data_IF_533960921789
#
_entry.id   IF_533960921789
#
_cell.length_a   1.000
_cell.length_b   1.000
_cell.length_c   1.000
_cell.angle_alpha   90.00
_cell.angle_beta   90.00
_cell.angle_gamma   90.00
#
_symmetry.space_group_name_H-M   'P 1'
#
loop_
_entity.id
_entity.type
_entity.pdbx_description
1 polymer ?
#
# COMPACT_ATOMS: atom_id res chain seq x y z
N UNK A 1 31.23 36.86 -2.76
CA UNK A 1 30.21 35.82 -1.89
C UNK A 1 28.79 36.41 -1.81
N UNK A 2 28.35 36.25 -3.31
CA UNK A 2 26.88 37.00 -2.96
C UNK A 2 25.63 35.76 -2.19
N UNK A 3 24.95 36.25 -1.46
CA UNK A 3 24.09 35.41 -0.51
C UNK A 3 23.01 35.29 -1.19
N UNK A 4 22.45 34.06 -1.72
CA UNK A 4 21.30 33.87 -2.53
C UNK A 4 20.02 34.03 -1.27
N UNK A 5 19.57 34.83 -1.14
CA UNK A 5 18.42 34.69 -0.68
C UNK A 5 17.27 34.11 -0.88
N UNK A 6 17.17 32.92 -0.31
CA UNK A 6 15.25 31.83 -0.72
C UNK A 6 14.70 32.97 0.09
N UNK A 7 13.72 33.49 -1.04
CA UNK A 7 12.47 34.30 -0.11
C UNK A 7 11.68 33.10 -0.07
N UNK A 8 11.08 33.60 1.67
CA UNK A 8 10.32 32.82 1.99
C UNK A 8 8.92 32.75 1.37
N UNK A 9 7.96 31.36 0.88
CA UNK A 9 7.52 31.00 0.04
C UNK A 9 6.01 31.32 1.26
N UNK A 10 4.68 31.72 1.07
CA UNK A 10 4.15 32.43 1.54
C UNK A 10 3.63 30.97 2.34
N UNK A 11 3.43 30.71 3.42
CA UNK A 11 2.74 29.51 3.90
C UNK A 11 2.07 28.29 3.33
N UNK A 12 1.09 29.38 2.52
CA UNK A 12 -0.61 29.38 2.12
C UNK A 12 0.02 28.41 0.80
N UNK A 13 1.57 28.71 0.31
CA UNK A 13 1.88 28.45 -1.23
C UNK A 13 2.15 27.12 -1.39
N UNK A 14 2.72 26.73 0.42
CA UNK A 14 3.50 25.34 0.43
C UNK A 14 2.53 23.90 0.12
N UNK A 15 2.67 23.51 -0.78
CA UNK A 15 1.18 22.13 -1.31
C UNK A 15 2.09 21.13 -0.87
N UNK A 16 3.05 21.06 0.52
CA UNK A 16 4.02 20.13 0.89
C UNK A 16 3.15 19.53 2.16
N UNK A 17 2.02 19.74 2.39
CA UNK A 17 1.32 19.07 3.02
C UNK A 17 -0.02 19.14 3.43
N UNK A 18 -0.89 19.16 2.88
CA UNK A 18 -2.30 18.97 2.61
C UNK A 18 -2.16 17.27 2.78
N UNK A 19 -2.07 16.66 3.77
CA UNK A 19 -2.58 15.17 4.25
C UNK A 19 -3.77 14.92 4.47
N UNK A 20 -4.72 15.54 4.98
CA UNK A 20 -5.96 15.79 5.38
C UNK A 20 -7.05 15.51 3.92
N UNK A 21 -7.93 15.21 4.12
CA UNK A 21 -8.90 14.69 3.37
C UNK A 21 -9.56 16.17 2.46
N UNK A 22 -9.27 15.72 1.48
CA UNK A 22 -9.45 17.08 0.47
C UNK A 22 -10.69 16.74 -1.02
N UNK A 23 -11.50 17.73 -1.30
CA UNK A 23 -12.13 17.43 -2.26
C UNK A 23 -11.26 17.04 -3.90
N UNK A 24 -11.29 16.35 -4.17
CA UNK A 24 -10.59 16.12 -5.89
C UNK A 24 -12.23 15.53 -6.90
N UNK A 25 -11.56 16.22 -8.52
CA UNK A 25 -12.35 16.25 -9.38
C UNK A 25 -11.93 14.95 -10.37
N UNK A 26 -13.01 13.94 -10.34
CA UNK A 26 -12.37 13.25 -11.54
C UNK A 26 -12.49 13.62 -12.90
N UNK A 27 -11.33 13.42 -13.28
CA UNK A 27 -10.87 13.82 -14.72
C UNK A 27 -10.61 12.96 -16.05
N UNK A 28 -10.75 11.95 -15.67
CA UNK A 28 -10.98 10.65 -16.50
C UNK A 28 -11.42 9.01 -15.67
N UNK A 29 -12.43 8.57 -16.55
CA UNK A 29 -12.02 6.83 -16.04
C UNK A 29 -12.11 6.53 -17.39
N UNK A 30 -10.94 5.40 -17.04
CA UNK A 30 -10.80 4.55 -18.04
C UNK A 30 -10.69 2.66 -17.95
N UNK A 31 -11.94 2.16 -18.48
CA UNK A 31 -12.22 0.56 -18.24
C UNK A 31 -10.35 0.20 -18.93
N UNK A 32 -9.81 -0.77 -18.38
CA UNK A 32 -8.66 -1.62 -18.19
C UNK A 32 -8.43 -3.16 -19.07
N UNK A 33 -9.52 -3.17 -18.30
CA UNK A 33 -10.08 -4.74 -17.99
C UNK A 33 -11.41 -5.06 -17.65
N UNK A 34 -12.41 -6.09 -17.82
CA UNK A 34 -13.55 -6.07 -17.38
C UNK A 34 -14.00 -6.03 -15.92
N UNK A 35 -12.47 -6.07 -14.92
CA UNK A 35 -12.71 -6.36 -13.48
C UNK A 35 -11.87 -4.81 -12.90
N UNK A 36 -10.68 -4.27 -13.85
CA UNK A 36 -10.43 -2.86 -13.37
C UNK A 36 -10.90 -1.83 -14.23
N UNK A 37 -10.76 -0.48 -13.41
CA UNK A 37 -11.27 0.83 -14.07
C UNK A 37 -9.93 1.84 -13.30
N UNK A 38 -9.22 2.31 -14.35
CA UNK A 38 -8.10 3.28 -14.16
C UNK A 38 -9.17 4.28 -13.29
N UNK A 39 -8.42 5.43 -12.42
CA UNK A 39 -9.47 6.89 -12.23
C UNK A 39 -8.51 7.87 -12.25
N UNK A 40 -8.64 8.98 -12.87
CA UNK A 40 -7.39 10.28 -12.85
C UNK A 40 -8.47 11.13 -11.72
N UNK A 41 -7.35 11.77 -11.13
CA UNK A 41 -8.08 12.83 -10.26
C UNK A 41 -7.42 13.78 -10.14
N UNK A 42 -7.84 15.28 -10.40
CA UNK A 42 -7.19 16.88 -9.79
C UNK A 42 -7.92 17.23 -9.16
N UNK A 43 -7.01 18.66 -8.98
CA UNK A 43 -7.60 19.44 -7.60
C UNK A 43 -9.26 19.70 -7.97
N UNK A 44 -10.48 19.74 -6.83
CA UNK A 44 -11.55 19.93 -7.49
C UNK A 44 -12.11 21.93 -7.68
N UNK A 45 -11.15 22.40 -7.18
CA UNK A 45 -10.96 24.12 -7.39
C UNK A 45 -9.53 24.35 -8.32
N UNK A 46 -10.00 25.34 -9.31
CA UNK A 46 -8.60 25.76 -9.94
C UNK A 46 -7.65 26.45 -9.27
N UNK A 47 -7.79 26.80 -8.25
CA UNK A 47 -6.89 27.67 -7.23
C UNK A 47 -5.55 26.85 -6.78
N UNK A 48 -5.68 25.74 -7.00
CA UNK A 48 -4.57 25.08 -6.11
C UNK A 48 -3.94 24.01 -7.76
N UNK A 49 -3.15 24.26 -8.56
CA UNK A 49 -2.35 23.65 -9.74
C UNK A 49 -1.48 22.57 -9.59
N UNK A 50 -0.76 22.83 -8.48
CA UNK A 50 -0.08 21.90 -7.88
C UNK A 50 -0.49 21.05 -6.98
N UNK A 51 -0.34 19.28 -7.29
CA UNK A 51 0.08 18.32 -6.27
C UNK A 51 0.97 17.97 -5.33
N UNK A 52 0.76 17.31 -4.88
CA UNK A 52 1.69 17.03 -4.10
C UNK A 52 2.32 16.17 -4.54
N UNK A 53 4.31 15.94 -5.07
CA UNK A 53 4.66 14.96 -5.00
C UNK A 53 5.24 13.43 -4.04
N UNK A 54 5.13 12.74 -4.72
CA UNK A 54 5.34 10.67 -3.60
C UNK A 54 6.38 10.43 -4.29
N UNK A 55 6.89 10.02 -3.39
CA UNK A 55 7.53 8.14 -3.87
C UNK A 55 6.74 7.28 -4.41
N UNK A 56 7.06 6.25 -5.36
CA UNK A 56 6.84 5.17 -5.66
C UNK A 56 6.23 4.51 -4.97
N UNK A 57 4.91 3.78 -4.89
CA UNK A 57 4.33 2.00 -3.86
C UNK A 57 3.69 3.52 -3.15
N UNK A 58 3.48 4.76 -3.00
CA UNK A 58 2.19 5.49 -2.70
C UNK A 58 0.95 5.12 -2.56
N UNK A 59 -0.14 5.64 -1.65
CA UNK A 59 -1.10 5.36 -2.44
C UNK A 59 -2.25 6.71 -1.67
N UNK A 60 -3.44 6.81 -2.37
CA UNK A 60 -4.35 7.98 -1.93
C UNK A 60 -5.52 6.87 -0.85
N UNK A 61 -6.47 7.65 0.33
CA UNK A 61 -7.20 6.98 1.09
C UNK A 61 -8.33 7.82 -0.05
N UNK A 62 -8.94 6.99 -0.50
CA UNK A 62 -10.52 7.21 -1.23
C UNK A 62 -11.55 7.01 -0.24
N UNK A 63 -12.79 7.85 -0.18
CA UNK A 63 -13.69 7.98 0.87
C UNK A 63 -15.24 7.54 -0.08
N UNK A 64 -15.63 6.34 -0.37
CA UNK A 64 -16.44 5.74 -1.31
C UNK A 64 -17.51 4.94 -0.71
N UNK A 65 -19.03 5.22 -1.01
CA UNK A 65 -19.81 4.65 -0.30
C UNK A 65 -19.94 4.37 1.27
N UNK A 66 -19.42 5.00 2.11
CA UNK A 66 -19.10 5.38 3.57
C UNK A 66 -17.96 4.40 4.06
N UNK A 67 -17.14 4.04 2.74
CA UNK A 67 -15.94 3.62 3.29
C UNK A 67 -14.75 4.06 2.82
N UNK A 68 -13.79 3.82 3.39
CA UNK A 68 -12.12 4.86 3.22
C UNK A 68 -11.21 3.77 2.76
N UNK A 69 -11.24 3.33 1.56
CA UNK A 69 -10.43 2.35 0.94
C UNK A 69 -8.77 3.47 0.42
N UNK A 70 -7.37 2.16 0.84
CA UNK A 70 -6.33 2.91 -0.06
C UNK A 70 -6.25 2.69 -1.38
N UNK A 71 -5.88 3.12 -2.08
CA UNK A 71 -5.57 2.37 -3.34
C UNK A 71 -3.87 3.25 -3.58
N UNK A 72 -3.62 2.30 -4.58
CA UNK A 72 -1.78 2.43 -5.10
C UNK A 72 -2.07 3.37 -5.87
N UNK A 73 -0.91 4.50 -6.13
CA UNK A 73 -0.93 5.33 -7.28
C UNK A 73 -0.39 4.83 -8.48
N UNK A 74 -0.66 4.84 -9.49
CA UNK A 74 0.79 4.30 -10.69
C UNK A 74 1.17 4.63 -11.40
N UNK A 75 1.44 6.55 -10.92
CA UNK A 75 2.08 7.76 -11.51
C UNK A 75 3.61 7.45 -11.27
N UNK A 76 4.94 7.98 -11.29
CA UNK A 76 6.16 8.07 -11.03
C UNK A 76 6.14 8.90 -9.64
N UNK A 77 5.19 9.96 -9.06
CA UNK A 77 4.91 10.66 -8.73
C UNK A 77 6.03 11.79 -8.43
N UNK A 78 6.44 11.64 -9.66
CA UNK A 78 7.42 13.42 -9.61
C UNK A 78 6.73 14.64 -10.66
N UNK A 79 5.97 15.54 -10.03
CA UNK A 79 5.46 16.76 -10.40
C UNK A 79 4.53 16.69 -10.63
N UNK A 80 3.00 15.88 -10.14
CA UNK A 80 1.72 15.08 -10.39
C UNK A 80 0.97 16.40 -10.72
N UNK A 81 0.82 16.25 -12.05
CA UNK A 81 -0.72 17.43 -12.17
C UNK A 81 -1.94 16.59 -11.88
N UNK A 82 -2.20 15.30 -11.96
CA UNK A 82 -3.20 15.06 -11.42
C UNK A 82 -2.73 13.45 -11.05
N UNK A 83 -3.54 13.09 -9.75
CA UNK A 83 -3.27 11.61 -9.74
C UNK A 83 -4.08 10.79 -9.95
N UNK A 84 -3.54 9.21 -10.56
CA UNK A 84 -3.96 7.71 -11.12
C UNK A 84 -4.09 6.94 -9.98
N UNK A 85 -4.78 6.13 -9.62
CA UNK A 85 -5.70 4.81 -9.51
C UNK A 85 -5.99 4.10 -10.27
N UNK A 86 -5.94 2.83 -9.97
CA UNK A 86 -6.80 1.50 -10.50
C UNK A 86 -7.59 0.68 -9.21
N UNK A 87 -8.72 0.36 -9.85
CA UNK A 87 -9.25 -0.09 -8.67
C UNK A 87 -9.98 -1.21 -9.72
N UNK A 88 -9.93 -2.34 -8.76
CA UNK A 88 -10.42 -4.21 -8.98
C UNK A 88 -11.68 -4.20 -8.70
N UNK A 89 -12.86 -4.70 -9.15
CA UNK A 89 -13.97 -5.10 -8.81
C UNK A 89 -13.98 -5.87 -7.74
N UNK A 90 -14.40 -6.63 -6.23
CA UNK A 90 -14.31 -7.15 -5.68
C UNK A 90 -15.87 -7.58 -6.02
N UNK A 91 -17.05 -7.38 -5.95
CA UNK A 91 -18.38 -7.62 -6.22
C UNK A 91 -18.94 -8.46 -5.14
N UNK A 92 -18.18 -7.72 -4.03
CA UNK A 92 -19.19 -7.56 -2.40
C UNK A 92 -19.80 -6.62 -1.96
N UNK A 93 -20.05 -5.29 -2.88
CA UNK A 93 -20.79 -4.35 -2.49
C UNK A 93 -19.82 -3.44 -1.62
N UNK A 94 -18.85 -3.40 -1.52
CA UNK A 94 -17.74 -2.75 -1.14
C UNK A 94 -17.14 -1.42 -1.64
N UNK A 95 -16.35 -0.72 -1.31
CA UNK A 95 -16.44 0.84 -1.96
C UNK A 95 -15.15 0.90 -3.21
N UNK A 96 -14.73 -0.60 -3.56
CA UNK A 96 -14.20 -0.61 -4.92
C UNK A 96 -15.63 -0.76 -5.88
N UNK A 97 -16.66 -1.23 -5.21
CA UNK A 97 -17.63 -1.97 -6.17
C UNK A 97 -18.38 0.04 -6.66
N UNK A 98 -18.17 0.40 -5.21
CA UNK A 98 -19.30 1.77 -5.27
C UNK A 98 -18.41 2.74 -6.26
N UNK A 99 -17.07 2.26 -6.40
CA UNK A 99 -16.37 3.07 -7.26
C UNK A 99 -16.82 3.05 -8.61
N UNK A 100 -16.57 1.88 -8.89
CA UNK A 100 -17.25 1.68 -10.24
C UNK A 100 -18.44 1.74 -10.59
N UNK A 101 -19.21 1.93 -9.88
CA UNK A 101 -20.72 2.05 -10.21
C UNK A 101 -21.72 3.50 -9.92
N UNK A 102 -20.84 4.31 -9.19
CA UNK A 102 -21.20 5.52 -9.10
C UNK A 102 -19.99 6.91 -9.68
N UNK A 103 -18.47 6.51 -9.71
CA UNK A 103 -17.51 7.86 -9.88
C UNK A 103 -17.53 7.71 -11.57
N UNK A 104 -17.76 8.95 -11.69
CA UNK A 104 -17.86 9.60 -13.45
C UNK A 104 -17.16 10.81 -13.29
N UNK A 105 -16.66 11.06 -14.45
CA UNK A 105 -16.07 12.59 -14.85
C UNK A 105 -16.82 13.65 -14.54
N UNK A 106 -15.99 14.40 -14.33
CA UNK A 106 -16.24 15.95 -13.11
C UNK A 106 -17.02 15.46 -11.45
N UNK A 107 -17.26 14.05 -11.11
CA UNK A 107 -17.73 13.88 -10.09
C UNK A 107 -16.68 14.14 -8.82
N UNK A 108 -16.87 14.93 -8.27
CA UNK A 108 -15.82 15.23 -6.67
C UNK A 108 -16.02 14.02 -5.51
N UNK A 109 -15.01 13.59 -5.23
CA UNK A 109 -14.62 12.46 -4.35
C UNK A 109 -13.73 13.10 -3.12
N UNK A 110 -13.91 12.52 -1.98
CA UNK A 110 -12.57 13.22 -0.68
C UNK A 110 -11.70 12.12 -0.72
N UNK A 111 -10.70 12.16 -1.18
CA UNK A 111 -9.46 11.90 -0.96
C UNK A 111 -8.06 12.59 0.09
N UNK A 112 -8.07 11.90 0.68
CA UNK A 112 -6.22 11.53 1.20
C UNK A 112 -5.35 11.41 1.07
N UNK A 113 -3.89 11.49 1.26
CA UNK A 113 -2.93 11.53 1.09
C UNK A 113 -2.27 12.33 -0.40
N UNK A 114 -1.16 12.09 -0.90
CA UNK A 114 -0.50 10.87 -0.75
C UNK A 114 0.33 10.25 0.33
N UNK A 115 0.14 8.70 0.47
CA UNK A 115 1.07 8.55 1.77
C UNK A 115 1.97 7.06 1.09
N UNK A 116 3.17 7.09 1.52
CA UNK A 116 3.78 5.99 1.46
C UNK A 116 3.81 5.00 2.55
N UNK A 117 3.42 3.52 2.48
CA UNK A 117 4.29 2.22 2.58
C UNK A 117 4.91 1.27 2.27
N UNK A 118 5.29 1.46 1.16
CA UNK A 118 6.40 0.37 -0.38
C UNK A 118 6.84 1.59 -0.82
N UNK A 119 8.11 2.25 -0.22
CA UNK A 119 8.84 3.38 -0.63
C UNK A 119 10.15 1.96 -1.54
N UNK A 120 11.12 3.12 -2.47
CA UNK A 120 11.67 2.60 -2.78
C UNK A 120 12.71 2.58 -1.92
N UNK A 121 13.83 2.41 -1.80
CA UNK A 121 15.32 2.34 -1.21
C UNK A 121 16.34 3.22 -2.21
N UNK A 122 16.46 4.22 -1.22
CA UNK A 122 17.45 5.54 -2.16
C UNK A 122 18.71 4.74 -3.06
N UNK A 123 19.49 4.08 -1.96
CA UNK A 123 20.33 4.01 -2.64
C UNK A 123 20.65 2.48 -3.43
N UNK A 124 19.24 2.07 -3.94
CA UNK A 124 19.25 0.56 -4.93
C UNK A 124 20.13 0.78 -6.59
N UNK A 125 20.48 -0.04 -6.63
CA UNK A 125 20.44 0.16 -8.34
C UNK A 125 20.08 -0.30 -9.23
N UNK A 126 19.25 -1.02 -8.71
CA UNK A 126 18.24 -1.69 -9.79
C UNK A 126 16.97 -2.28 -9.10
N UNK A 127 15.67 -2.73 -9.17
CA UNK A 127 14.99 -3.75 -8.25
C UNK A 127 14.47 -4.44 -9.37
N UNK A 128 14.28 -5.99 -8.74
CA UNK A 128 13.18 -6.95 -9.79
C UNK A 128 11.95 -6.37 -8.82
N UNK A 129 10.98 -6.41 -9.74
CA UNK A 129 9.35 -5.97 -9.83
C UNK A 129 8.75 -7.05 -10.13
N UNK A 130 7.99 -8.18 -8.97
CA UNK A 130 6.98 -9.00 -9.02
C UNK A 130 5.15 -8.78 -8.57
N UNK A 131 4.53 -8.40 -10.10
CA UNK A 131 3.25 -8.15 -9.68
C UNK A 131 2.54 -9.19 -9.72
N UNK A 132 0.78 -9.55 -9.35
CA UNK A 132 0.49 -10.42 -9.46
C UNK A 132 -1.19 -9.67 -9.66
N UNK A 133 -2.13 -9.80 -10.46
CA UNK A 133 -3.14 -9.49 -10.92
C UNK A 133 -3.43 -7.72 -10.72
N UNK A 134 -3.77 -7.22 -9.56
CA UNK A 134 -3.79 -5.82 -9.31
C UNK A 134 -2.64 -5.05 -8.51
N UNK A 135 -2.10 -6.51 -8.17
CA UNK A 135 -0.76 -5.55 -7.36
C UNK A 135 -0.01 -5.30 -8.39
N UNK A 136 0.00 -5.13 -9.53
CA UNK A 136 0.75 -4.13 -10.51
C UNK A 136 0.79 -2.56 -10.37
N UNK A 137 -0.21 -2.34 -9.40
CA UNK A 137 -0.32 -0.77 -9.64
C UNK A 137 0.90 -0.34 -8.91
N UNK A 138 1.28 -0.54 -7.80
CA UNK A 138 2.26 0.05 -6.76
C UNK A 138 3.46 -0.43 -7.69
N UNK A 139 3.66 -1.41 -8.77
CA UNK A 139 4.81 -1.93 -9.46
C UNK A 139 4.98 -1.30 -10.43
N UNK A 140 4.01 -0.77 -11.12
CA UNK A 140 4.21 0.47 -11.95
C UNK A 140 4.45 1.58 -11.91
N UNK A 141 4.17 2.51 -10.49
CA UNK A 141 4.73 3.12 -9.84
C UNK A 141 5.97 3.25 -9.97
N UNK A 142 6.76 1.71 -9.45
CA UNK A 142 8.00 1.60 -9.45
C UNK A 142 8.91 1.56 -10.90
N UNK A 143 8.27 1.27 -11.60
CA UNK A 143 8.96 0.57 -13.11
C UNK A 143 8.60 1.84 -13.62
N UNK A 144 7.78 2.99 -13.53
CA UNK A 144 8.11 4.41 -13.87
C UNK A 144 9.00 5.55 -13.31
N UNK A 145 9.52 5.38 -12.28
CA UNK A 145 10.09 5.90 -11.36
C UNK A 145 11.59 5.71 -11.85
N UNK A 146 12.06 3.92 -12.09
CA UNK A 146 13.36 3.88 -12.42
C UNK A 146 13.58 3.96 -13.57
N UNK A 147 12.93 3.92 -14.48
CA UNK A 147 12.69 4.03 -15.90
C UNK A 147 13.25 5.61 -16.38
N UNK A 148 12.38 6.26 -15.82
CA UNK A 148 12.57 7.82 -15.85
C UNK A 148 14.24 8.32 -15.30
N UNK A 149 14.40 7.43 -14.45
CA UNK A 149 15.43 7.88 -13.54
C UNK A 149 16.65 6.86 -14.53
N UNK A 150 16.78 6.47 -15.16
CA UNK A 150 17.77 6.14 -16.24
C UNK A 150 18.27 4.12 -15.78
N UNK A 151 17.10 3.99 -14.58
CA UNK A 151 17.97 2.86 -13.72
C UNK A 151 17.26 1.04 -14.19
N UNK A 152 18.03 0.30 -13.51
CA UNK A 152 17.51 -0.82 -14.09
C UNK A 152 16.08 -1.15 -13.16
N UNK A 153 15.28 -1.85 -14.06
CA UNK A 153 13.59 -2.99 -14.14
C UNK A 153 14.19 -3.90 -14.05
N UNK A 154 13.90 -4.99 -13.70
CA UNK A 154 13.38 -6.09 -13.94
C UNK A 154 11.83 -6.60 -13.82
N UNK A 155 10.81 -6.73 -14.49
CA UNK A 155 9.55 -6.77 -13.89
C UNK A 155 9.22 -8.13 -14.30
N UNK A 156 8.24 -8.97 -13.50
CA UNK A 156 7.79 -10.19 -13.67
C UNK A 156 6.41 -9.88 -13.43
N UNK A 157 5.06 -9.81 -14.08
CA UNK A 157 3.72 -9.71 -14.24
C UNK A 157 3.08 -10.95 -14.40
N UNK A 158 2.57 -11.48 -13.28
CA UNK A 158 1.75 -12.75 -13.47
C UNK A 158 0.03 -12.56 -13.15
N UNK A 159 -0.93 -12.60 -13.96
CA UNK A 159 -1.96 -12.42 -14.57
C UNK A 159 -2.61 -13.31 -15.32
N UNK A 160 -3.86 -13.53 -15.42
CA UNK A 160 -4.98 -14.52 -16.15
C UNK A 160 -5.10 -13.92 -17.41
N UNK A 161 -4.69 -14.39 -18.47
CA UNK A 161 -4.82 -14.05 -19.94
C UNK A 161 -6.57 -13.14 -20.03
N UNK A 162 -6.49 -11.85 -20.65
CA UNK A 162 -7.47 -10.98 -20.55
C UNK A 162 -7.59 -10.23 -19.59
N UNK A 163 -6.51 -10.82 -18.48
CA UNK A 163 -6.83 -9.54 -17.52
C UNK A 163 -5.35 -9.19 -16.81
N UNK A 164 -5.05 -8.35 -17.67
CA UNK A 164 -3.44 -7.71 -17.76
C UNK A 164 -3.69 -5.94 -17.36
N UNK A 165 -4.07 -5.80 -16.22
CA UNK A 165 -4.46 -4.41 -15.87
C UNK A 165 -3.11 -3.81 -16.68
N UNK A 166 -2.78 -2.59 -16.82
CA UNK A 166 -1.70 -2.05 -17.48
C UNK A 166 -0.95 -2.55 -18.16
N UNK A 167 -1.05 -3.80 -18.95
CA UNK A 167 0.31 -4.28 -19.43
C UNK A 167 0.94 -3.27 -20.49
N UNK A 168 -0.40 -2.65 -21.00
CA UNK A 168 0.42 -1.86 -22.41
C UNK A 168 1.13 -0.76 -21.99
N UNK A 169 1.04 -0.69 -21.01
CA UNK A 169 2.22 0.96 -19.67
C UNK A 169 3.14 -0.04 -19.73
N UNK A 170 3.66 -1.32 -19.30
CA UNK A 170 4.42 -1.94 -19.28
C UNK A 170 5.06 -2.31 -20.32
N UNK A 171 4.67 -2.72 -21.47
CA UNK A 171 5.25 -3.14 -22.65
C UNK A 171 6.24 -1.99 -23.30
N UNK A 172 5.01 -0.76 -23.02
CA UNK A 172 5.72 0.26 -23.51
C UNK A 172 7.36 0.64 -22.28
N UNK A 173 7.09 0.92 -21.06
CA UNK A 173 8.11 1.05 -20.55
C UNK A 173 9.40 -0.13 -20.74
N UNK A 174 9.05 -1.13 -21.22
CA UNK A 174 10.07 -2.47 -21.98
C UNK A 174 10.64 -1.96 -23.01
N UNK A 175 10.05 -0.83 -23.99
CA UNK A 175 10.42 -0.41 -25.10
C UNK A 175 12.29 0.45 -24.96
N UNK A 176 12.35 0.43 -23.30
CA UNK A 176 14.22 1.33 -22.93
C UNK A 176 14.72 0.25 -22.49
N UNK A 177 16.06 0.58 -22.70
CA UNK A 177 16.59 -0.75 -22.41
C UNK A 177 17.47 -0.88 -21.44
N UNK A 178 16.91 -0.52 -20.01
CA UNK A 178 16.91 -0.61 -18.63
C UNK A 178 15.66 -1.14 -18.14
N UNK A 179 14.57 -1.58 -18.63
CA UNK A 179 13.49 -2.22 -18.81
C UNK A 179 13.22 -3.67 -19.30
N UNK A 180 13.18 -4.88 -18.65
CA UNK A 180 12.76 -5.76 -18.90
C UNK A 180 11.44 -6.61 -18.18
N UNK A 181 11.00 -6.74 -18.98
CA UNK A 181 9.34 -7.60 -18.67
C UNK A 181 9.16 -8.90 -19.09
N UNK A 182 8.92 -9.90 -18.39
CA UNK A 182 8.22 -10.81 -18.15
C UNK A 182 6.99 -10.95 -17.79
N UNK A 183 6.18 -11.34 -19.24
CA UNK A 183 4.81 -11.77 -18.74
C UNK A 183 4.74 -13.10 -18.24
N UNK A 184 3.90 -13.54 -17.37
CA UNK A 184 3.58 -14.94 -16.83
C UNK A 184 2.14 -15.15 -16.71
N UNK A 185 1.47 -16.24 -17.14
CA UNK A 185 0.63 -16.73 -16.79
C UNK A 185 0.73 -18.44 -15.80
N UNK A 186 -0.57 -18.13 -14.95
CA UNK A 186 -0.15 -19.88 -14.31
C UNK A 186 0.85 -19.96 -13.26
N UNK A 187 0.65 -20.68 -12.35
CA UNK A 187 1.72 -20.64 -11.09
C UNK A 187 2.69 -21.19 -11.16
N UNK A 188 3.06 -22.80 -12.02
CA UNK A 188 3.95 -23.11 -12.31
C UNK A 188 4.96 -22.25 -12.34
N UNK A 189 4.73 -21.47 -13.95
CA UNK A 189 5.28 -20.79 -14.54
C UNK A 189 5.37 -19.72 -14.40
N UNK A 190 5.14 -19.23 -12.94
CA UNK A 190 5.38 -17.98 -12.37
C UNK A 190 6.31 -18.49 -11.30
N UNK A 191 6.52 -19.21 -10.08
CA UNK A 191 7.32 -19.93 -9.30
C UNK A 191 8.51 -20.06 -10.24
N UNK A 192 8.61 -20.84 -11.39
CA UNK A 192 9.75 -20.62 -12.68
C UNK A 192 10.59 -19.82 -12.86
N UNK A 193 10.10 -18.08 -13.73
CA UNK A 193 10.28 -16.90 -13.72
C UNK A 193 10.76 -16.30 -12.50
N UNK A 194 10.09 -16.22 -11.60
CA UNK A 194 10.84 -15.46 -10.01
C UNK A 194 11.46 -16.23 -9.71
N UNK A 195 12.14 -17.55 -9.82
CA UNK A 195 13.06 -18.20 -9.20
C UNK A 195 14.81 -17.97 -9.71
N UNK A 196 14.40 -17.69 -11.52
CA UNK A 196 15.09 -17.54 -12.05
C UNK A 196 15.61 -16.20 -11.82
N UNK A 197 14.69 -15.33 -12.30
CA UNK A 197 15.11 -14.04 -11.42
C UNK A 197 15.57 -13.44 -10.07
N UNK A 198 15.23 -13.83 -9.27
CA UNK A 198 15.69 -13.90 -7.99
C UNK A 198 17.21 -14.50 -7.71
N UNK A 199 17.57 -15.53 -8.91
CA UNK A 199 19.41 -15.91 -9.07
C UNK A 199 19.77 -14.92 -9.94
N UNK A 200 19.37 -14.17 -10.88
CA UNK A 200 19.83 -13.84 -11.69
C UNK A 200 20.30 -11.90 -11.88
N UNK A 201 19.94 -11.73 -10.57
CA UNK A 201 20.30 -10.30 -10.48
C UNK A 201 21.70 -9.83 -9.92
N UNK A 202 22.21 -8.79 -9.97
CA UNK A 202 23.30 -8.18 -10.02
C UNK A 202 23.18 -7.59 -8.38
N UNK A 203 24.41 -7.50 -7.75
CA UNK A 203 24.31 -6.66 -6.67
C UNK A 203 23.70 -5.41 -6.20
N UNK A 204 23.22 -4.91 -5.81
CA UNK A 204 22.74 -3.60 -5.20
C UNK A 204 21.32 -3.56 -5.60
N UNK A 205 20.36 -4.80 -6.03
CA UNK A 205 19.25 -4.69 -6.71
C UNK A 205 18.16 -4.98 -5.37
N UNK A 206 17.31 -4.34 -5.24
CA UNK A 206 16.37 -4.78 -4.36
C UNK A 206 15.04 -5.18 -5.18
N UNK A 207 14.44 -6.28 -4.13
CA UNK A 207 13.21 -6.85 -5.09
C UNK A 207 11.90 -6.44 -4.05
N UNK A 208 10.91 -6.51 -4.88
CA UNK A 208 9.45 -5.81 -4.84
C UNK A 208 8.39 -6.88 -5.38
N UNK A 209 7.37 -6.84 -4.00
CA UNK A 209 6.61 -7.94 -4.65
C UNK A 209 5.47 -7.34 -4.18
N UNK A 210 4.37 -7.10 -5.29
CA UNK A 210 2.74 -7.16 -4.78
C UNK A 210 1.39 -7.92 -5.54
N UNK A 211 0.70 -8.45 -4.87
CA UNK A 211 -0.28 -9.75 -5.07
C UNK A 211 -0.86 -10.20 -4.45
N UNK A 212 -1.88 -11.65 -4.70
CA UNK A 212 -2.30 -11.90 -3.83
C UNK A 212 -1.30 -12.87 -3.11
N UNK A 213 -2.01 -13.79 -1.82
CA UNK A 213 -0.86 -13.74 -0.39
C UNK A 213 -0.18 -15.09 -0.80
N UNK A 214 -0.64 -15.67 -1.54
CA UNK A 214 0.09 -17.47 -2.26
C UNK A 214 1.14 -16.80 -3.20
N UNK A 215 1.06 -15.82 -3.83
CA UNK A 215 2.27 -15.38 -4.54
C UNK A 215 3.10 -14.71 -3.65
N UNK A 216 2.59 -13.66 -3.11
CA UNK A 216 3.84 -13.34 -1.89
C UNK A 216 4.33 -13.91 -0.87
N UNK A 217 3.91 -15.30 -0.57
CA UNK A 217 4.22 -16.52 0.32
C UNK A 217 5.30 -17.28 -0.83
N UNK A 218 5.42 -17.36 -2.03
CA UNK A 218 5.80 -18.35 -3.01
C UNK A 218 7.25 -17.17 -3.13
N UNK A 219 6.90 -15.81 -2.98
CA UNK A 219 8.29 -14.75 -3.54
C UNK A 219 9.26 -15.10 -2.47
N UNK A 220 8.59 -15.01 -1.36
CA UNK A 220 9.08 -14.74 -0.16
C UNK A 220 10.65 -15.87 0.00
N UNK A 221 9.70 -17.01 0.43
CA UNK A 221 10.24 -18.32 0.34
C UNK A 221 11.69 -18.71 -0.88
N UNK A 222 11.21 -18.22 -1.97
CA UNK A 222 12.19 -18.18 -3.31
C UNK A 222 12.90 -17.27 -3.31
N UNK A 223 12.65 -16.23 -2.49
CA UNK A 223 14.05 -15.05 -2.06
C UNK A 223 14.88 -15.47 -1.03
N UNK A 224 14.29 -15.63 0.09
CA UNK A 224 15.17 -16.93 1.08
C UNK A 224 16.04 -17.77 0.76
N UNK A 225 15.87 -18.86 -0.18
CA UNK A 225 16.05 -19.78 -0.82
C UNK A 225 17.23 -19.49 -1.81
N UNK A 226 16.96 -18.27 -2.37
CA UNK A 226 18.07 -17.55 -3.16
C UNK A 226 19.13 -17.28 -2.49
N UNK A 227 18.92 -16.84 -1.04
CA UNK A 227 20.19 -16.18 -0.27
C UNK A 227 19.90 -14.97 0.10
N UNK A 228 19.17 -14.52 -0.81
CA UNK A 228 18.61 -12.79 -0.80
C UNK A 228 18.31 -12.33 0.87
N UNK A 229 19.43 -11.26 1.60
CA UNK A 229 19.24 -10.53 2.43
C UNK A 229 17.56 -10.04 3.29
N UNK A 230 16.98 -10.22 4.16
CA UNK A 230 15.73 -9.48 4.23
C UNK A 230 15.57 -8.21 4.01
N UNK A 231 16.76 -7.43 4.61
CA UNK A 231 16.65 -5.83 4.09
C UNK A 231 16.74 -5.79 2.52
N UNK A 232 16.82 -6.47 1.71
CA UNK A 232 16.42 -6.12 0.71
C UNK A 232 15.16 -7.05 -0.16
N UNK A 233 14.57 -7.47 0.55
CA UNK A 233 13.02 -8.32 0.13
C UNK A 233 12.04 -7.53 0.61
N UNK A 234 11.39 -6.90 -0.17
CA UNK A 234 10.02 -5.91 -0.02
C UNK A 234 8.66 -6.57 -0.50
N UNK A 235 7.63 -6.07 0.40
CA UNK A 235 6.14 -6.19 -0.27
C UNK A 235 5.33 -6.11 0.21
N UNK A 236 4.35 -5.79 -0.54
CA UNK A 236 2.79 -4.89 -0.10
C UNK A 236 2.03 -5.85 0.06
N UNK A 237 0.96 -5.87 1.20
CA UNK A 237 -0.10 -6.96 0.99
C UNK A 237 -1.30 -5.67 0.75
N UNK A 238 -2.36 -6.18 -0.02
CA UNK A 238 -3.42 -5.43 0.17
C UNK A 238 -4.74 -5.97 0.81
N UNK A 239 -4.49 -7.63 1.07
CA UNK A 239 -5.39 -8.08 2.05
C UNK A 239 -4.42 -8.78 3.25
N UNK A 240 -4.77 -8.76 4.53
CA UNK A 240 -4.17 -10.02 5.22
C UNK A 240 -5.05 -11.23 5.17
N UNK A 241 -3.90 -12.65 5.46
CA UNK A 241 -4.16 -13.95 5.33
C UNK A 241 -5.86 -13.73 6.04
N UNK A 242 -6.32 -14.31 6.03
CA UNK A 242 -7.24 -15.11 7.12
C UNK A 242 -7.36 -15.69 7.99
N UNK A 243 -7.54 -14.84 9.00
CA UNK A 243 -7.22 -15.52 10.46
C UNK A 243 -8.00 -16.22 11.76
N UNK A 244 -7.16 -16.97 12.02
CA UNK A 244 -8.53 -17.40 13.14
C UNK A 244 -9.18 -16.42 13.87
N UNK A 245 -9.97 -16.89 14.51
CA UNK A 245 -10.85 -15.72 15.44
C UNK A 245 -9.87 -15.48 16.70
N UNK A 246 -9.05 -16.70 17.54
CA UNK A 246 -8.30 -16.35 18.32
C UNK A 246 -9.35 -16.32 20.05
N UNK A 247 -8.37 -16.61 20.83
CA UNK A 247 -9.32 -16.62 22.18
C UNK A 247 -9.59 -15.23 22.53
N UNK A 248 -10.59 -15.65 23.34
CA UNK A 248 -11.15 -13.87 23.72
C UNK A 248 -10.04 -13.46 25.49
N UNK A 249 -10.08 -12.06 24.89
CA UNK A 249 -9.24 -11.42 25.83
C UNK A 249 -9.95 -10.34 27.03
N UNK A 250 -8.86 -9.49 27.79
CA UNK A 250 -9.93 -8.33 28.06
C UNK A 250 -8.21 -7.96 28.43
N UNK A 251 -8.68 -6.55 28.14
CA UNK A 251 -7.64 -5.42 28.02
C UNK A 251 -7.92 -3.83 28.58
N UNK A 252 -7.51 -3.57 29.81
CA UNK A 252 -7.05 -2.63 30.71
C UNK A 252 -6.66 -1.19 30.07
N UNK A 253 -7.80 -0.26 29.71
CA UNK A 253 -7.65 1.04 29.39
C UNK A 253 -6.41 1.81 30.64
N UNK A 254 -5.46 2.20 30.29
CA UNK A 254 -4.51 2.67 31.39
C UNK A 254 -4.88 4.21 32.25
N UNK A 255 -5.54 4.79 31.50
CA UNK A 255 -5.78 6.76 31.83
C UNK A 255 -7.30 6.38 32.64
N UNK A 256 -8.10 5.34 32.57
CA UNK A 256 -9.30 5.75 32.87
C UNK A 256 -9.96 4.11 33.72
N UNK A 257 -8.62 3.11 34.05
CA UNK A 257 -8.84 2.07 34.56
C UNK A 257 -9.79 0.73 33.92
N UNK A 258 -10.93 1.11 33.02
CA UNK A 258 -11.82 0.73 32.24
C UNK A 258 -11.26 -0.51 31.70
N UNK A 259 -12.18 -1.62 31.94
CA UNK A 259 -12.16 -3.03 31.11
C UNK A 259 -12.33 -3.39 30.06
N UNK A 260 -12.01 -4.10 29.10
CA UNK A 260 -12.59 -3.94 27.57
C UNK A 260 -12.56 -5.24 27.62
N UNK A 261 -13.60 -6.08 27.37
CA UNK A 261 -13.49 -7.65 27.18
C UNK A 261 -13.68 -7.77 25.36
N UNK A 262 -13.36 -8.59 25.01
CA UNK A 262 -12.73 -8.52 23.40
C UNK A 262 -13.38 -10.04 23.17
N UNK A 263 -14.43 -10.54 22.33
CA UNK A 263 -14.71 -12.11 22.31
C UNK A 263 -13.74 -12.27 21.16
N UNK A 264 -13.80 -13.67 20.94
CA UNK A 264 -12.88 -14.62 19.87
C UNK A 264 -13.36 -14.01 18.39
N UNK A 265 -12.91 -13.60 17.52
CA UNK A 265 -13.36 -12.94 16.14
C UNK A 265 -13.78 -11.47 16.30
N UNK A 266 -13.47 -10.83 17.59
CA UNK A 266 -14.10 -9.72 17.85
C UNK A 266 -12.48 -8.30 17.89
N UNK A 267 -12.44 -8.00 16.95
CA UNK A 267 -11.14 -7.20 16.96
C UNK A 267 -11.17 -6.44 18.16
N UNK A 268 -9.82 -5.92 19.07
CA UNK A 268 -9.71 -5.02 20.00
C UNK A 268 -9.87 -3.31 19.71
N UNK A 269 -9.35 -3.27 18.28
CA UNK A 269 -10.27 -1.81 17.76
C UNK A 269 -11.66 -1.47 17.71
N UNK A 270 -12.48 -2.85 17.37
CA UNK A 270 -13.90 -2.36 17.15
C UNK A 270 -14.59 -2.27 18.60
N UNK A 271 -13.83 -3.18 19.82
CA UNK A 271 -14.70 -3.07 21.06
C UNK A 271 -14.15 -1.76 21.61
N UNK A 272 -12.83 -0.90 21.26
CA UNK A 272 -12.72 0.40 21.83
C UNK A 272 -13.43 1.41 21.09
N UNK A 273 -13.79 1.09 19.90
CA UNK A 273 -14.14 2.34 19.09
C UNK A 273 -15.91 2.07 19.59
N UNK A 274 -16.60 0.86 19.95
CA UNK A 274 -18.03 0.26 20.59
C UNK A 274 -17.98 1.61 22.24
N UNK A 275 -16.80 1.25 23.01
CA UNK A 275 -16.69 1.79 24.07
C UNK A 275 -16.31 3.54 23.75
N UNK A 276 -16.42 4.04 23.02
CA UNK A 276 -16.19 5.40 22.85
C UNK A 276 -14.37 5.88 22.80
N UNK A 277 -13.77 5.17 22.83
CA UNK A 277 -11.90 5.24 22.71
C UNK A 277 -12.20 4.99 21.86
N UNK A 278 -11.41 6.86 20.77
CA UNK A 278 -10.55 6.86 19.22
C UNK A 278 -9.62 6.33 19.30
N UNK A 279 -9.26 5.62 18.29
CA UNK A 279 -8.29 4.93 17.81
C UNK A 279 -7.85 5.48 16.08
N UNK A 280 -7.37 5.83 15.63
CA UNK A 280 -6.41 6.02 14.22
C UNK A 280 -6.83 4.60 13.81
N UNK A 281 -7.67 4.71 12.70
CA UNK A 281 -8.01 3.39 12.13
C UNK A 281 -8.39 3.65 10.42
N UNK A 282 -7.57 2.55 9.57
CA UNK A 282 -7.84 2.40 8.13
C UNK A 282 -8.22 1.21 7.68
N UNK A 283 -7.26 0.33 7.63
CA UNK A 283 -7.44 -1.16 6.77
C UNK A 283 -8.11 -2.53 7.39
N UNK A 284 -8.02 -1.94 8.39
CA UNK A 284 -8.33 -2.91 10.16
C UNK A 284 -7.67 -4.27 9.28
N UNK A 285 -7.18 -4.55 8.88
CA UNK A 285 -6.35 -5.98 8.46
C UNK A 285 -4.80 -6.12 8.96
N UNK A 286 -4.00 -5.33 10.01
CA UNK A 286 -2.68 -5.21 10.30
C UNK A 286 -2.09 -5.18 9.29
N UNK A 287 -2.10 -4.35 7.97
CA UNK A 287 -1.20 -4.04 6.50
C UNK A 287 -1.32 -2.78 6.85
N UNK A 288 -1.48 -1.50 7.32
CA UNK A 288 -1.47 -0.18 7.43
C UNK A 288 -0.54 0.21 7.96
N UNK A 289 -0.60 -0.38 9.59
CA UNK A 289 0.28 0.23 10.87
C UNK A 289 -0.98 1.22 11.66
N UNK A 290 -1.85 2.35 11.50
CA UNK A 290 -2.61 3.08 11.60
C UNK A 290 -3.35 2.98 12.91
N UNK A 291 -3.96 1.23 13.54
CA UNK A 291 -4.39 1.59 14.56
C UNK A 291 -3.35 1.00 15.43
N UNK A 292 -2.05 1.17 15.36
CA UNK A 292 -0.81 1.37 16.23
C UNK A 292 -1.54 1.57 17.76
N UNK A 293 -1.30 1.06 18.99
CA UNK A 293 -1.58 1.48 20.11
C UNK A 293 -0.22 1.08 21.14
N UNK A 294 0.13 1.46 22.08
CA UNK A 294 1.03 1.45 22.88
C UNK A 294 0.52 0.49 24.15
N UNK A 295 1.54 -0.24 24.14
CA UNK A 295 1.09 -1.50 25.46
C UNK A 295 2.33 -1.20 26.85
N UNK A 296 1.09 -1.01 27.76
CA UNK A 296 1.79 -0.84 29.36
C UNK A 296 2.85 -2.26 29.62
N UNK A 297 2.14 -3.47 29.58
CA UNK A 297 2.36 -4.34 30.02
C UNK A 297 1.09 -5.83 29.52
N UNK A 298 1.78 -6.91 29.34
CA UNK A 298 0.54 -8.15 29.04
C UNK A 298 1.71 -8.56 27.85
N UNK A 299 0.99 -9.84 27.44
CA UNK A 299 1.51 -10.39 26.70
C UNK A 299 0.95 -10.35 25.42
N UNK A 300 2.11 -9.87 24.12
CA UNK A 300 0.96 -9.38 22.57
C UNK A 300 1.21 -10.80 21.93
N UNK A 301 0.01 -11.32 21.05
CA UNK A 301 0.09 -12.27 19.81
C UNK A 301 -0.10 -11.29 18.93
N UNK A 302 1.38 -11.15 18.44
CA UNK A 302 1.22 -10.24 17.12
C UNK A 302 0.86 -10.99 15.93
N UNK A 303 -0.32 -10.22 15.24
CA UNK A 303 -1.01 -11.10 14.04
C UNK A 303 -0.79 -9.79 12.66
N UNK A 304 0.04 -8.62 13.19
CA UNK A 304 0.08 -7.80 11.65
C UNK A 304 1.02 -7.99 10.64
N UNK A 305 1.34 -7.32 9.83
CA UNK A 305 2.32 -7.80 8.68
C UNK A 305 3.04 -6.29 8.78
N UNK A 306 3.14 -5.35 9.67
CA UNK A 306 3.27 -4.00 9.84
C UNK A 306 4.73 -3.74 10.70
N UNK A 307 5.08 -4.42 12.02
CA UNK A 307 6.01 -4.25 13.28
C UNK A 307 6.69 -5.33 12.48
N UNK A 308 8.28 -5.35 12.84
CA UNK A 308 9.40 -5.79 12.42
C UNK A 308 9.72 -6.53 13.34
N UNK A 309 10.11 -8.19 13.54
CA UNK A 309 10.70 -8.76 14.51
C UNK A 309 11.01 -7.79 15.99
N UNK A 310 12.39 -7.03 15.84
CA UNK A 310 12.56 -6.48 16.79
C UNK A 310 11.29 -5.80 18.07
N UNK A 311 10.42 -4.91 17.02
CA UNK A 311 9.01 -4.34 17.57
C UNK A 311 8.22 -5.09 18.33
N UNK A 312 7.95 -6.25 17.46
CA UNK A 312 6.68 -7.46 18.02
C UNK A 312 7.73 -8.10 19.26
N UNK A 313 9.44 -8.10 19.43
CA UNK A 313 10.14 -8.45 20.47
C UNK A 313 9.99 -7.81 21.89
N UNK A 314 10.08 -6.55 21.37
CA UNK A 314 9.93 -5.00 22.66
C UNK A 314 8.83 -5.36 23.46
N UNK A 315 7.22 -5.57 22.45
CA UNK A 315 6.07 -5.82 23.04
C UNK A 315 5.33 -4.59 23.93
N UNK A 316 5.95 -3.44 23.38
CA UNK A 316 5.22 -2.06 23.84
C UNK A 316 4.46 -1.39 23.09
N UNK A 317 4.38 -1.97 22.08
CA UNK A 317 3.16 -2.23 21.11
C UNK A 317 2.25 -2.93 20.36
N UNK A 318 1.14 -3.06 19.80
CA UNK A 318 0.53 -3.44 19.30
C UNK A 318 -0.65 -2.73 17.88
N UNK A 319 -0.80 -3.66 17.19
CA UNK A 319 -1.99 -3.31 16.03
C UNK A 319 -3.45 -4.09 16.63
N UNK A 320 -4.37 -2.62 17.26
CA UNK A 320 -5.41 -3.39 17.86
C UNK A 320 -6.27 -3.77 17.06
N UNK A 321 -6.46 -3.80 15.86
CA UNK A 321 -7.21 -4.31 14.27
C UNK A 321 -6.83 -5.62 14.29
N UNK A 322 -5.85 -6.01 14.61
CA UNK A 322 -5.70 -7.78 14.34
C UNK A 322 -4.97 -8.63 15.49
N UNK A 323 -4.21 -8.02 16.02
CA UNK A 323 -3.23 -8.83 17.58
C UNK A 323 -4.45 -8.86 18.43
N UNK A 324 -4.09 -10.03 19.28
CA UNK A 324 -4.60 -10.57 20.68
C UNK A 324 -4.10 -10.13 21.71
N UNK A 325 -3.77 -10.94 22.77
CA UNK A 325 -3.49 -11.10 24.12
C UNK A 325 -3.41 -11.63 25.42
N UNK A 326 -3.27 -11.67 26.41
CA UNK A 326 -3.14 -11.93 27.66
C UNK A 326 -2.93 -10.57 28.61
N UNK A 327 -3.90 -10.27 29.61
CA UNK A 327 -3.36 -9.28 30.59
C UNK A 327 -2.76 -8.16 30.28
N UNK A 328 -3.28 -7.65 28.90
CA UNK A 328 -2.90 -6.12 27.97
C UNK A 328 -3.50 -5.84 28.78
N UNK A 329 -2.47 -4.20 29.07
CA UNK A 329 -3.07 -2.97 29.38
C UNK A 329 -2.62 -1.98 28.54
N UNK A 330 -3.33 -1.27 28.09
CA UNK A 330 -2.96 -0.46 26.99
C UNK A 330 -3.05 1.67 27.70
N UNK A 331 -2.37 2.35 26.97
CA UNK A 331 -1.98 3.72 26.70
C UNK A 331 -2.64 4.15 26.36
N UNK A 332 -3.80 4.36 26.35
CA UNK A 332 -5.11 5.15 25.71
C UNK A 332 -5.84 6.01 26.78
#
# INVERSE_FOLDING_TARGET
MTAVVVGEYPAHLHPAYVTGPRPMRVLAVRRLTDEVTHFRFGPADDAAPFLTSYQPGSHLIVSAGGQRNAYSLVDDGMYPTSYGISVMRRGAGGGSDWLHDNLVEDAVVEIEGPRSMFPPVLDQHGALLVAGGIGVTPVLSHARALARDGRRADIVYSYRRGCGAHIDDLRALAAQPTVTLHEVSGAAATVEVIADRLRAQPLGTHAYACGPTSLLETYTQLAEAAGWPSARVHLERFTAPEQDPGDPFTVTVASSGARVDVPAGVSLLQRLLDSGVPVPNRCRQGVCGECRIPVRRGRIEHRDFVLTDDEKAMGDAMLCCVSRGQDIEVDL
#
